data_IF_057942935370
#
_entry.id   IF_057942935370
#
_cell.length_a   1.000
_cell.length_b   1.000
_cell.length_c   1.000
_cell.angle_alpha   90.00
_cell.angle_beta   90.00
_cell.angle_gamma   90.00
#
_symmetry.space_group_name_H-M   'P 1'
#
loop_
_entity.id
_entity.type
_entity.pdbx_description
1 polymer ?
#
# COMPACT_ATOMS: atom_id res chain seq x y z
N UNK A 1 13.05 -16.88 -18.17
CA UNK A 1 13.25 -15.73 -17.33
C UNK A 1 13.81 -15.42 -16.57
N UNK A 2 15.10 -14.31 -16.55
CA UNK A 2 16.06 -13.84 -15.36
C UNK A 2 14.57 -13.52 -14.42
N UNK A 3 15.53 -14.04 -13.38
CA UNK A 3 15.22 -13.95 -11.82
C UNK A 3 15.36 -12.76 -11.55
N UNK A 4 14.16 -11.74 -11.06
CA UNK A 4 14.75 -10.63 -9.95
C UNK A 4 16.01 -11.04 -9.23
N UNK A 5 16.35 -10.14 -9.08
CA UNK A 5 17.66 -10.16 -8.17
C UNK A 5 17.30 -8.99 -6.91
N UNK A 6 17.29 -9.92 -5.72
CA UNK A 6 16.83 -9.10 -4.16
C UNK A 6 17.94 -9.30 -3.63
N UNK A 7 18.50 -8.31 -2.66
CA UNK A 7 19.46 -8.13 -2.07
C UNK A 7 18.36 -7.26 -0.39
N UNK A 8 18.41 -8.30 0.57
CA UNK A 8 18.28 -7.79 2.09
C UNK A 8 19.48 -6.92 2.74
N UNK A 9 18.82 -5.92 3.51
CA UNK A 9 19.68 -5.58 4.49
C UNK A 9 19.25 -5.51 6.01
N UNK A 10 19.38 -5.69 6.68
CA UNK A 10 18.68 -6.09 8.34
C UNK A 10 19.21 -6.37 9.26
N UNK A 11 19.25 -5.42 10.19
CA UNK A 11 20.33 -6.42 11.33
C UNK A 11 19.58 -7.24 12.38
N UNK A 12 18.37 -7.90 12.15
CA UNK A 12 17.45 -8.88 12.34
C UNK A 12 17.90 -10.54 11.25
N UNK A 13 18.64 -10.88 11.97
CA UNK A 13 18.97 -12.28 11.29
C UNK A 13 18.32 -13.25 10.75
N UNK A 14 17.24 -13.44 12.28
CA UNK A 14 16.49 -14.18 11.56
C UNK A 14 15.12 -14.04 10.79
N UNK A 15 14.68 -12.42 10.94
CA UNK A 15 13.53 -12.39 9.99
C UNK A 15 14.38 -12.43 8.50
N UNK A 16 15.63 -11.56 8.40
CA UNK A 16 16.08 -12.26 6.98
C UNK A 16 16.59 -13.44 6.51
N UNK A 17 16.55 -14.11 7.35
CA UNK A 17 16.60 -15.91 7.02
C UNK A 17 14.90 -15.89 6.44
N UNK A 18 13.83 -15.85 6.85
CA UNK A 18 12.64 -15.84 6.51
C UNK A 18 12.38 -15.48 5.29
N UNK A 19 12.55 -13.94 5.07
CA UNK A 19 12.65 -13.39 3.79
C UNK A 19 13.12 -13.98 2.84
N UNK A 20 14.33 -14.67 3.42
CA UNK A 20 15.02 -15.44 2.35
C UNK A 20 14.73 -16.30 1.90
N UNK A 21 14.25 -17.19 2.48
CA UNK A 21 14.14 -18.32 2.26
C UNK A 21 12.59 -18.55 1.65
N UNK A 22 11.41 -17.41 2.16
CA UNK A 22 10.23 -17.53 1.72
C UNK A 22 10.42 -16.69 0.19
N UNK A 23 11.26 -15.88 -0.42
CA UNK A 23 11.86 -15.05 -2.09
C UNK A 23 12.42 -16.39 -2.78
N UNK A 24 13.15 -17.06 -2.25
CA UNK A 24 14.01 -18.20 -3.17
C UNK A 24 12.87 -18.83 -3.25
N UNK A 25 11.98 -19.78 -3.18
CA UNK A 25 10.81 -20.36 -3.38
C UNK A 25 9.63 -19.85 -4.65
N UNK A 26 9.72 -18.09 -4.75
CA UNK A 26 9.29 -17.56 -6.16
C UNK A 26 9.50 -17.95 -7.21
N UNK A 27 9.24 -17.87 -8.16
CA UNK A 27 10.03 -19.20 -9.26
C UNK A 27 10.44 -17.90 -9.81
N UNK A 28 10.41 -16.69 -9.79
CA UNK A 28 11.05 -15.64 -10.54
C UNK A 28 11.83 -14.71 -9.34
N UNK A 29 12.29 -15.03 -8.52
CA UNK A 29 12.72 -14.41 -7.34
C UNK A 29 14.31 -14.62 -7.00
N UNK A 30 14.89 -14.37 -6.34
CA UNK A 30 16.52 -15.18 -6.05
C UNK A 30 17.10 -13.93 -5.48
N UNK A 31 17.17 -14.42 -3.98
CA UNK A 31 17.90 -13.62 -3.07
C UNK A 31 19.17 -13.41 -3.40
N UNK A 32 20.06 -12.54 -4.12
CA UNK A 32 21.57 -12.66 -4.42
C UNK A 32 22.66 -12.67 -3.39
N UNK A 33 21.94 -11.74 -2.45
CA UNK A 33 23.28 -10.86 -1.36
C UNK A 33 22.14 -10.45 0.22
N UNK A 34 23.06 -10.40 1.34
CA UNK A 34 22.49 -10.04 2.50
C UNK A 34 23.46 -9.28 3.59
N UNK A 35 22.79 -7.95 4.02
CA UNK A 35 23.42 -7.41 4.80
C UNK A 35 22.76 -7.16 6.04
N UNK A 36 23.69 -6.84 7.17
CA UNK A 36 23.03 -7.01 8.47
C UNK A 36 23.63 -5.37 9.49
N UNK A 37 24.00 -4.60 8.68
CA UNK A 37 23.77 -2.96 8.45
C UNK A 37 24.51 -2.33 7.28
N UNK A 38 24.10 -0.93 7.58
CA UNK A 38 24.39 -0.10 6.60
C UNK A 38 25.72 -0.40 5.52
N UNK A 39 26.61 -0.17 6.34
CA UNK A 39 27.75 0.00 5.56
C UNK A 39 27.98 -1.41 4.96
N UNK A 40 27.98 -2.41 5.51
CA UNK A 40 27.92 -3.50 4.50
C UNK A 40 26.76 -3.60 3.60
N UNK A 41 26.01 -2.87 3.36
CA UNK A 41 24.80 -2.69 2.36
C UNK A 41 25.65 -2.14 1.29
N UNK A 42 25.84 -0.94 1.61
CA UNK A 42 26.92 -0.09 0.87
C UNK A 42 27.68 -0.58 -0.10
N UNK A 43 28.72 -2.05 0.47
CA UNK A 43 29.77 -2.25 0.02
C UNK A 43 29.15 -3.46 -1.00
N UNK A 44 27.60 -4.11 -0.41
CA UNK A 44 27.66 -5.11 -1.18
C UNK A 44 27.10 -4.57 -2.51
N UNK A 45 26.35 -3.10 -2.92
CA UNK A 45 25.87 -2.47 -4.00
C UNK A 45 26.82 -2.46 -4.80
N UNK A 46 27.67 -2.18 -4.53
CA UNK A 46 28.67 -1.92 -5.35
C UNK A 46 29.41 -2.80 -6.51
N UNK A 47 29.24 -4.50 -5.93
CA UNK A 47 29.84 -5.64 -6.13
C UNK A 47 28.93 -6.31 -7.39
N UNK A 48 27.44 -6.32 -7.09
CA UNK A 48 26.36 -7.25 -7.36
C UNK A 48 25.21 -6.45 -8.25
N UNK A 49 24.89 -6.83 -9.23
CA UNK A 49 23.45 -6.66 -9.68
C UNK A 49 22.10 -6.64 -9.41
N UNK A 50 21.65 -6.17 -8.82
CA UNK A 50 20.44 -5.96 -7.57
C UNK A 50 19.15 -4.92 -8.85
N UNK A 51 18.53 -5.92 -8.34
CA UNK A 51 16.83 -4.79 -9.21
C UNK A 51 16.21 -4.22 -7.67
N UNK A 52 16.18 -5.24 -6.70
CA UNK A 52 15.44 -4.64 -5.29
C UNK A 52 16.65 -4.68 -4.17
N UNK A 53 16.37 -3.99 -3.47
CA UNK A 53 16.97 -4.20 -2.00
C UNK A 53 15.52 -3.82 -0.79
N UNK A 54 15.44 -4.76 0.28
CA UNK A 54 14.74 -4.71 0.78
C UNK A 54 15.74 -4.03 2.11
N UNK A 55 15.38 -2.86 2.45
CA UNK A 55 15.87 -2.10 3.46
C UNK A 55 15.14 -2.04 4.55
N UNK A 56 15.95 -2.11 5.74
CA UNK A 56 15.42 -1.76 7.20
C UNK A 56 16.06 0.13 7.52
N UNK A 57 15.31 0.51 8.41
CA UNK A 57 15.61 1.74 9.03
C UNK A 57 16.45 1.91 9.60
N UNK A 58 16.27 0.78 10.60
CA UNK A 58 17.49 0.77 11.78
C UNK A 58 18.36 0.08 12.01
N UNK A 59 19.25 0.18 11.59
CA UNK A 59 20.56 -0.91 11.89
C UNK A 59 22.00 -0.53 12.13
N UNK A 60 22.90 -1.21 12.97
CA UNK A 60 24.12 -0.48 13.61
C UNK A 60 24.82 0.22 12.44
N UNK A 61 26.06 1.10 13.11
CA UNK A 61 26.72 1.76 11.80
C UNK A 61 26.43 2.72 10.93
N UNK A 62 25.17 2.06 10.07
CA UNK A 62 24.72 3.11 9.28
C UNK A 62 23.37 3.12 9.33
N UNK A 63 22.23 3.73 9.13
CA UNK A 63 21.08 3.42 9.37
C UNK A 63 20.75 3.36 7.90
N UNK A 64 19.65 2.97 7.59
CA UNK A 64 18.64 3.02 5.99
C UNK A 64 18.66 4.17 5.34
N UNK A 65 17.97 5.40 5.67
CA UNK A 65 18.00 6.48 5.46
C UNK A 65 18.84 6.92 4.78
N UNK A 66 20.66 6.99 5.68
CA UNK A 66 21.72 7.27 5.02
C UNK A 66 22.13 6.35 3.84
N UNK A 67 22.02 4.90 3.99
CA UNK A 67 22.17 4.38 2.61
C UNK A 67 21.51 4.60 1.65
N UNK A 68 20.22 5.13 1.60
CA UNK A 68 19.05 5.46 0.74
C UNK A 68 19.64 6.57 0.19
N UNK A 69 19.93 7.47 1.30
CA UNK A 69 20.98 8.57 0.66
C UNK A 69 21.92 8.39 -0.08
N UNK A 70 22.50 7.94 0.26
CA UNK A 70 23.88 7.33 -0.76
C UNK A 70 23.61 6.56 -1.97
N UNK A 71 22.85 5.57 -1.99
CA UNK A 71 22.14 5.09 -3.57
C UNK A 71 21.79 6.60 -4.37
N UNK A 72 20.90 7.81 -3.73
CA UNK A 72 20.89 8.82 -4.38
C UNK A 72 22.22 9.81 -5.01
N UNK A 73 22.77 9.57 -4.19
CA UNK A 73 24.09 10.13 -4.48
C UNK A 73 24.59 9.53 -5.12
N UNK A 74 24.77 8.24 -5.52
CA UNK A 74 25.39 7.40 -6.67
C UNK A 74 24.66 6.98 -8.29
N UNK A 75 25.11 7.53 -9.36
CA UNK A 75 24.46 7.47 -10.46
C UNK A 75 24.17 6.08 -10.70
N UNK A 76 25.07 5.22 -10.33
CA UNK A 76 25.32 3.64 -10.76
C UNK A 76 24.32 3.21 -9.42
N UNK A 77 23.55 3.29 -8.89
CA UNK A 77 23.04 2.41 -8.07
C UNK A 77 21.48 2.92 -8.29
N UNK A 78 21.08 4.17 -9.14
CA UNK A 78 19.68 4.79 -9.86
C UNK A 78 18.95 3.37 -9.90
N UNK A 79 19.70 2.69 -11.03
CA UNK A 79 19.06 1.28 -10.94
C UNK A 79 18.25 0.28 -10.19
N UNK A 80 18.58 0.56 -8.83
CA UNK A 80 17.94 -0.12 -8.10
C UNK A 80 16.59 0.19 -7.23
N UNK A 81 15.61 -0.09 -6.96
CA UNK A 81 14.09 0.01 -6.71
C UNK A 81 14.37 -0.34 -4.79
N UNK A 82 13.99 0.40 -4.17
CA UNK A 82 14.23 0.42 -2.91
C UNK A 82 13.32 -0.26 -1.83
N UNK A 83 12.56 -1.12 -1.50
CA UNK A 83 11.48 -1.18 -0.03
C UNK A 83 12.04 -0.69 1.02
N UNK A 84 11.70 0.37 1.71
CA UNK A 84 12.15 0.49 3.13
C UNK A 84 10.87 -0.86 3.98
N UNK A 85 11.69 -1.23 5.13
CA UNK A 85 10.97 -2.22 5.64
C UNK A 85 11.41 -0.96 7.50
N UNK A 86 10.77 -1.10 8.45
CA UNK A 86 10.48 -0.35 9.66
C UNK A 86 9.41 -0.86 10.83
N UNK A 87 9.73 -1.12 12.40
CA UNK A 87 8.75 -1.08 12.69
C UNK A 87 8.35 0.60 13.06
N UNK A 88 8.92 1.31 12.85
CA UNK A 88 8.71 2.64 12.78
C UNK A 88 7.39 3.56 11.96
N UNK A 89 6.50 4.09 12.08
CA UNK A 89 5.95 4.52 11.00
C UNK A 89 5.53 5.90 11.26
N UNK A 90 6.17 6.37 11.73
CA UNK A 90 6.29 8.03 11.53
C UNK A 90 6.29 9.16 10.46
N UNK A 91 5.01 9.72 10.14
CA UNK A 91 5.10 10.18 8.87
C UNK A 91 6.14 11.32 8.03
N UNK A 92 6.90 11.73 9.71
CA UNK A 92 8.54 12.71 9.33
C UNK A 92 9.27 11.87 8.34
N UNK A 93 9.64 9.95 8.84
CA UNK A 93 10.63 9.36 8.21
C UNK A 93 9.90 8.91 7.19
N UNK A 94 8.83 8.35 7.04
CA UNK A 94 8.18 8.08 5.69
C UNK A 94 8.40 8.94 4.81
N UNK A 95 7.81 10.50 4.61
CA UNK A 95 8.02 11.36 3.97
C UNK A 95 9.77 11.46 3.39
N UNK A 96 10.86 11.64 4.50
CA UNK A 96 12.11 11.39 4.32
C UNK A 96 12.54 10.47 3.36
N UNK A 97 12.12 9.19 2.95
CA UNK A 97 12.03 7.96 2.58
C UNK A 97 11.99 8.04 1.33
N UNK A 98 10.61 8.54 1.11
CA UNK A 98 9.99 9.30 -0.41
C UNK A 98 10.68 10.26 -1.04
N UNK A 99 11.21 11.02 -0.12
CA UNK A 99 11.97 12.40 -1.09
C UNK A 99 13.43 11.86 -0.94
N UNK A 100 14.07 10.75 0.14
CA UNK A 100 15.31 9.96 -0.70
C UNK A 100 14.80 9.25 -1.85
N UNK A 101 13.52 9.04 -2.58
CA UNK A 101 13.69 7.98 -3.50
C UNK A 101 13.43 6.60 -3.32
N UNK A 102 13.39 6.22 -2.54
CA UNK A 102 11.87 4.76 -1.88
C UNK A 102 10.94 4.70 -2.81
N UNK A 103 10.94 3.35 -3.57
CA UNK A 103 9.73 3.09 -4.34
C UNK A 103 8.43 2.47 -3.51
N UNK A 104 8.96 1.87 -2.32
CA UNK A 104 7.59 1.78 -1.23
C UNK A 104 8.48 1.73 -0.11
N UNK A 105 7.32 1.24 1.10
CA UNK A 105 7.50 1.41 2.46
C UNK A 105 6.14 0.08 2.87
N UNK A 106 7.07 -0.29 3.87
CA UNK A 106 6.33 -1.31 4.38
C UNK A 106 6.80 -1.66 5.98
N UNK A 107 5.34 -1.36 6.66
CA UNK A 107 5.67 -1.77 8.33
C UNK A 107 5.45 -3.02 8.74
N UNK A 108 6.46 -2.92 9.64
CA UNK A 108 6.92 -4.30 10.65
C UNK A 108 5.84 -4.31 11.66
N UNK A 109 5.36 -5.45 11.83
CA UNK A 109 5.12 -6.87 11.24
C UNK A 109 4.45 -6.73 10.00
N UNK A 110 4.73 -7.76 9.32
CA UNK A 110 4.17 -7.68 8.00
C UNK A 110 4.11 -9.22 7.80
N UNK A 111 2.90 -9.43 6.49
CA UNK A 111 3.06 -10.87 6.10
C UNK A 111 3.78 -10.76 4.75
N UNK A 112 4.58 -11.80 4.64
CA UNK A 112 5.77 -12.36 3.25
C UNK A 112 5.00 -12.25 2.24
N UNK A 113 3.47 -12.85 2.18
CA UNK A 113 2.91 -12.16 0.47
C UNK A 113 2.84 -10.71 0.15
N UNK A 114 2.85 -10.10 1.10
CA UNK A 114 2.69 -8.30 1.00
C UNK A 114 4.32 -8.19 0.14
N UNK A 115 5.32 -8.47 0.67
CA UNK A 115 6.79 -8.39 0.53
C UNK A 115 7.10 -8.78 -1.20
N UNK A 116 6.10 -10.20 -1.50
CA UNK A 116 5.99 -10.88 -2.94
C UNK A 116 5.08 -9.60 -3.88
N UNK A 117 3.74 -9.45 -3.77
CA UNK A 117 2.85 -8.96 -4.44
C UNK A 117 3.83 -7.20 -4.25
N UNK A 118 4.10 -6.22 -4.20
CA UNK A 118 5.06 -5.37 -4.12
C UNK A 118 6.17 -5.27 -4.96
N UNK A 119 7.17 -6.14 -4.85
CA UNK A 119 8.37 -6.18 -5.79
C UNK A 119 7.76 -6.55 -7.19
N UNK A 120 6.88 -7.75 -7.34
CA UNK A 120 5.98 -7.92 -8.59
C UNK A 120 5.61 -6.29 -9.03
N UNK A 121 4.87 -5.99 -8.63
CA UNK A 121 4.23 -4.59 -8.73
C UNK A 121 5.21 -3.48 -8.93
N UNK A 122 6.36 -3.31 -8.60
CA UNK A 122 7.69 -2.29 -9.20
C UNK A 122 8.31 -3.12 -10.08
N UNK A 123 8.57 -4.22 -10.61
CA UNK A 123 9.12 -4.88 -11.66
C UNK A 123 8.63 -4.63 -12.85
N UNK A 124 6.97 -5.07 -12.24
CA UNK A 124 5.96 -4.58 -14.11
C UNK A 124 6.10 -3.39 -14.11
N UNK A 125 6.13 -2.25 -13.14
CA UNK A 125 6.44 -0.91 -13.65
C UNK A 125 7.64 -0.84 -14.32
N UNK A 126 8.98 -1.06 -13.94
CA UNK A 126 10.28 -1.01 -14.43
C UNK A 126 10.35 -1.87 -16.41
N UNK A 127 9.20 -2.72 -16.04
CA UNK A 127 9.18 -3.59 -17.76
C UNK A 127 8.84 -2.48 -19.11
N UNK A 128 7.76 -1.84 -18.15
CA UNK A 128 7.03 -0.88 -19.26
C UNK A 128 7.89 0.87 -19.29
N UNK A 129 9.16 0.13 -19.95
CA UNK A 129 9.65 1.42 -20.96
C UNK A 129 8.52 2.24 -21.73
N UNK A 130 8.59 3.75 -21.97
CA UNK A 130 7.46 4.53 -21.99
C UNK A 130 6.76 4.97 -23.43
N UNK A 131 7.01 3.90 -23.88
CA UNK A 131 6.48 3.78 -25.38
C UNK A 131 4.80 2.90 -25.55
N UNK A 132 4.56 2.36 -24.10
CA UNK A 132 2.87 1.83 -24.34
C UNK A 132 2.21 2.87 -23.02
N UNK A 133 1.26 3.66 -23.05
CA UNK A 133 0.60 4.62 -22.29
C UNK A 133 0.54 3.89 -21.16
N UNK A 134 0.89 4.57 -20.29
CA UNK A 134 0.87 4.51 -18.77
C UNK A 134 -0.83 4.19 -18.34
N UNK A 135 -0.61 2.65 -17.75
CA UNK A 135 -1.66 2.14 -17.44
C UNK A 135 -2.02 2.44 -15.79
N UNK A 136 -2.37 3.86 -15.69
CA UNK A 136 -2.59 4.57 -14.46
C UNK A 136 -3.86 3.36 -13.49
N UNK A 137 -3.12 3.07 -12.78
CA UNK A 137 -3.99 2.09 -11.67
C UNK A 137 -5.68 2.66 -11.88
N UNK A 138 -5.86 1.36 -12.12
CA UNK A 138 -7.66 1.38 -12.53
C UNK A 138 -8.06 1.85 -11.44
N UNK A 139 -9.23 2.78 -11.63
CA UNK A 139 -9.70 3.04 -10.50
C UNK A 139 -10.05 2.15 -9.25
N UNK A 140 -10.92 0.88 -10.11
CA UNK A 140 -11.15 -0.72 -9.28
C UNK A 140 -9.89 -1.05 -8.39
N UNK A 141 -8.68 -0.47 -8.97
CA UNK A 141 -7.30 -1.11 -8.25
C UNK A 141 -7.16 -0.15 -7.04
N UNK A 142 -7.37 1.20 -7.34
CA UNK A 142 -7.46 2.19 -5.97
C UNK A 142 -8.09 2.24 -5.02
N UNK A 143 -9.64 1.74 -5.75
CA UNK A 143 -10.38 1.65 -4.14
C UNK A 143 -10.08 0.18 -3.79
N UNK A 144 -9.68 -0.83 -4.79
CA UNK A 144 -9.25 -2.19 -3.89
C UNK A 144 -8.33 -2.57 -2.82
N UNK A 145 -7.51 -1.12 -2.90
CA UNK A 145 -5.92 -0.87 -2.08
C UNK A 145 -6.67 -0.36 -1.10
N UNK A 146 -7.47 1.15 -1.33
CA UNK A 146 -8.15 1.83 0.11
C UNK A 146 -8.85 0.60 0.87
N UNK A 147 -9.85 0.08 0.36
CA UNK A 147 -10.49 -0.71 1.12
C UNK A 147 -9.98 -1.91 1.90
N UNK A 148 -9.23 -2.48 1.21
CA UNK A 148 -8.35 -3.08 2.27
C UNK A 148 -7.33 -2.54 3.47
N UNK A 149 -6.77 -1.22 2.81
CA UNK A 149 -5.75 -1.05 3.81
C UNK A 149 -7.06 -0.51 5.17
N UNK A 150 -8.12 -0.10 5.02
CA UNK A 150 -8.89 0.26 6.14
C UNK A 150 -9.55 -1.25 6.80
N UNK A 151 -8.60 -2.32 6.36
CA UNK A 151 -8.76 -3.66 7.48
C UNK A 151 -10.33 -4.16 6.53
N UNK A 152 -11.26 -3.70 6.01
CA UNK A 152 -12.58 -5.08 5.55
C UNK A 152 -12.17 -5.94 5.15
N UNK A 153 -12.21 -7.49 5.39
CA UNK A 153 -12.31 -8.54 4.98
C UNK A 153 -12.54 -8.99 3.58
N UNK A 154 -11.92 -9.20 2.30
CA UNK A 154 -12.53 -9.37 1.19
C UNK A 154 -13.23 -10.35 0.73
N UNK A 155 -13.13 -11.27 1.95
CA UNK A 155 -14.32 -12.65 1.49
C UNK A 155 -15.57 -12.12 2.05
N UNK A 156 -15.98 -10.55 2.43
CA UNK A 156 -17.19 -10.49 2.85
C UNK A 156 -18.33 -9.80 1.67
N UNK A 157 -19.45 -10.32 1.36
CA UNK A 157 -20.16 -9.37 0.36
C UNK A 157 -20.44 -7.91 0.36
N UNK A 158 -20.00 -7.44 1.57
CA UNK A 158 -20.13 -5.93 2.20
C UNK A 158 -18.71 -5.65 1.60
N UNK A 159 -17.68 -6.07 0.83
CA UNK A 159 -16.57 -5.30 0.58
C UNK A 159 -16.90 -5.27 -0.81
N UNK A 160 -17.26 -6.13 -1.63
CA UNK A 160 -17.81 -6.11 -3.12
C UNK A 160 -18.67 -4.81 -2.87
N UNK A 161 -20.09 -4.89 -2.43
CA UNK A 161 -20.57 -4.13 -2.49
C UNK A 161 -20.36 -2.41 -2.03
N UNK A 162 -19.07 -2.52 -1.31
CA UNK A 162 -18.69 -1.05 -0.80
C UNK A 162 -17.64 -0.12 -1.75
N UNK A 163 -16.81 -1.49 -2.32
CA UNK A 163 -16.37 -1.21 -3.70
C UNK A 163 -17.01 -0.73 -4.71
N UNK A 164 -18.52 -1.14 -4.83
CA UNK A 164 -18.97 -0.50 -6.00
C UNK A 164 -19.70 0.95 -5.47
N UNK A 165 -20.05 0.83 -4.32
CA UNK A 165 -20.47 2.23 -3.60
C UNK A 165 -20.10 3.27 -4.29
N UNK A 166 -18.73 3.16 -3.96
CA UNK A 166 -17.53 4.40 -3.81
C UNK A 166 -17.18 4.39 -4.97
N UNK A 167 -16.91 3.65 -6.08
CA UNK A 167 -17.16 3.45 -7.35
C UNK A 167 -18.35 4.50 -8.23
N UNK A 168 -19.85 4.23 -8.08
CA UNK A 168 -20.96 5.06 -8.11
C UNK A 168 -20.59 6.61 -8.01
N UNK A 169 -20.29 6.73 -6.13
CA UNK A 169 -20.13 7.96 -5.53
C UNK A 169 -19.08 8.97 -5.91
N UNK A 170 -17.57 8.44 -6.45
CA UNK A 170 -16.73 9.08 -7.58
C UNK A 170 -17.16 9.20 -8.68
N UNK A 171 -18.32 8.60 -9.49
CA UNK A 171 -18.76 9.01 -10.44
C UNK A 171 -19.34 10.06 -10.65
N UNK A 172 -20.75 9.53 -9.49
CA UNK A 172 -21.91 10.97 -9.30
C UNK A 172 -21.70 11.01 -7.99
N UNK A 173 -20.98 12.81 -7.47
CA UNK A 173 -21.46 12.63 -5.53
C UNK A 173 -22.52 12.84 -5.61
N UNK A 174 -23.86 13.31 -6.29
CA UNK A 174 -25.14 12.90 -6.12
C UNK A 174 -25.57 12.06 -5.38
N UNK A 175 -25.16 10.82 -5.87
CA UNK A 175 -25.51 9.30 -5.28
C UNK A 175 -25.52 9.40 -3.44
N UNK A 176 -24.97 10.41 -2.93
CA UNK A 176 -24.82 10.31 -1.26
C UNK A 176 -25.70 10.81 -1.03
N UNK A 177 -26.40 11.76 -1.60
CA UNK A 177 -27.95 12.06 -0.78
C UNK A 177 -28.88 11.33 -1.17
N UNK A 178 -28.32 10.39 -1.93
CA UNK A 178 -29.97 9.24 -2.55
C UNK A 178 -29.79 8.00 -2.23
N UNK A 179 -28.86 7.94 -0.98
CA UNK A 179 -28.11 6.09 -1.01
C UNK A 179 -29.72 5.25 -0.72
N UNK A 180 -30.58 5.63 -0.53
CA UNK A 180 -31.15 3.98 0.22
C UNK A 180 -32.40 4.06 -1.51
N UNK A 181 -32.20 5.12 -2.06
CA UNK A 181 -33.24 5.54 -3.11
C UNK A 181 -32.99 5.08 -4.42
N UNK A 182 -31.26 5.29 -4.81
CA UNK A 182 -31.05 5.13 -6.47
C UNK A 182 -29.55 4.36 -6.02
N UNK A 183 -28.44 4.47 -4.55
CA UNK A 183 -27.22 3.96 -4.60
C UNK A 183 -27.42 2.14 -4.22
N UNK A 184 -28.27 1.85 -3.46
CA UNK A 184 -28.50 0.43 -2.66
C UNK A 184 -29.50 0.23 -3.94
N UNK A 185 -30.73 0.19 -4.36
CA UNK A 185 -31.05 -0.49 -5.39
C UNK A 185 -30.30 -0.45 -6.88
N UNK A 186 -29.30 0.43 -7.31
CA UNK A 186 -28.12 0.28 -8.20
C UNK A 186 -26.88 -1.28 -7.76
N UNK A 187 -26.72 -1.08 -6.44
CA UNK A 187 -25.80 -2.09 -6.41
C UNK A 187 -26.85 -3.60 -6.21
N UNK A 188 -27.97 -3.19 -5.63
CA UNK A 188 -28.64 -5.36 -5.56
C UNK A 188 -29.08 -5.35 -7.21
N UNK A 189 -29.33 -4.43 -8.01
CA UNK A 189 -29.82 -4.90 -9.30
C UNK A 189 -28.21 -5.84 -9.72
N UNK A 190 -27.33 -5.12 -9.89
CA UNK A 190 -25.86 -5.38 -10.41
C UNK A 190 -25.32 -6.61 -9.38
N UNK A 191 -25.61 -7.15 -8.29
CA UNK A 191 -25.20 -8.10 -7.42
C UNK A 191 -26.44 -9.13 -7.03
N UNK A 192 -27.19 -8.94 -7.85
CA UNK A 192 -28.73 -9.77 -7.30
C UNK A 192 -29.03 -10.33 -6.22
N UNK A 193 -29.21 -9.17 -5.83
CA UNK A 193 -29.56 -9.17 -4.67
C UNK A 193 -30.41 -7.83 -3.93
N UNK A 194 -31.00 -7.98 -2.43
CA UNK A 194 -32.10 -6.65 -2.10
C UNK A 194 -31.74 -5.88 -1.56
N UNK A 195 -31.63 -3.85 -1.97
CA UNK A 195 -31.21 -2.86 -0.97
C UNK A 195 -31.08 -2.94 0.00
N UNK A 196 -31.96 -3.92 0.84
CA UNK A 196 -31.51 -4.30 2.56
C UNK A 196 -30.38 -5.08 2.51
N UNK A 197 -30.42 -5.72 1.94
CA UNK A 197 -29.19 -7.15 1.99
C UNK A 197 -27.86 -6.50 1.32
N UNK A 198 -27.92 -5.43 0.96
CA UNK A 198 -26.77 -4.46 0.30
C UNK A 198 -26.11 -3.27 1.49
N UNK A 199 -27.00 -2.94 2.08
CA UNK A 199 -27.16 -2.09 3.35
C UNK A 199 -26.69 -3.21 4.68
N UNK A 200 -27.31 -3.86 5.06
CA UNK A 200 -26.68 -4.29 6.13
C UNK A 200 -25.42 -5.60 5.86
N UNK A 201 -25.06 -6.18 4.97
CA UNK A 201 -23.95 -6.73 4.04
C UNK A 201 -22.83 -5.27 4.34
N UNK A 202 -22.91 -4.03 4.12
CA UNK A 202 -22.03 -3.11 3.92
C UNK A 202 -21.38 -2.59 5.76
N UNK A 203 -22.80 -2.25 6.26
CA UNK A 203 -22.46 -2.26 7.65
C UNK A 203 -21.99 -3.58 8.38
N UNK A 204 -21.95 -4.64 8.16
CA UNK A 204 -21.20 -5.59 8.63
C UNK A 204 -19.79 -5.68 8.16
N UNK A 205 -19.35 -5.13 7.23
CA UNK A 205 -17.95 -5.08 6.85
C UNK A 205 -17.16 -3.66 7.63
N UNK A 206 -18.08 -2.53 7.59
CA UNK A 206 -17.45 -1.88 8.36
C UNK A 206 -17.75 -2.35 9.95
N UNK A 207 -18.37 -2.67 10.56
CA UNK A 207 -18.55 -3.08 11.45
C UNK A 207 -16.66 -4.18 12.25
N UNK A 208 -16.54 -5.17 11.02
CA UNK A 208 -15.83 -5.86 11.29
C UNK A 208 -14.51 -5.33 11.35
N UNK A 209 -14.51 -4.20 10.67
CA UNK A 209 -13.04 -3.56 10.49
C UNK A 209 -13.03 -2.40 11.72
N UNK A 210 -13.92 -1.90 12.49
CA UNK A 210 -14.10 -0.88 13.31
C UNK A 210 -14.10 -1.37 14.74
N UNK A 211 -14.29 -2.71 14.72
CA UNK A 211 -13.56 -3.76 16.12
C UNK A 211 -12.04 -3.97 16.33
N UNK A 212 -11.66 -3.84 15.71
CA UNK A 212 -9.91 -3.75 15.83
C UNK A 212 -9.44 -2.40 16.28
N UNK A 213 -8.88 -2.34 17.82
CA UNK A 213 -8.43 -0.98 18.40
C UNK A 213 -7.69 -0.46 17.56
N UNK A 214 -6.59 -1.08 16.73
CA UNK A 214 -5.70 -0.45 15.83
C UNK A 214 -6.16 -0.16 14.91
N UNK A 215 -7.42 0.13 14.21
CA UNK A 215 -7.96 0.54 13.10
C UNK A 215 -8.30 1.92 12.99
N UNK A 216 -8.45 2.63 14.14
CA UNK A 216 -9.21 3.89 14.36
C UNK A 216 -8.57 4.88 14.06
N UNK A 217 -6.70 4.99 14.69
CA UNK A 217 -5.84 5.82 14.61
C UNK A 217 -5.30 5.74 13.07
N UNK A 218 -5.05 4.26 12.50
CA UNK A 218 -4.56 4.21 10.87
C UNK A 218 -5.72 5.04 10.41
N UNK A 219 -6.88 4.55 10.50
CA UNK A 219 -8.24 5.58 9.42
C UNK A 219 -8.11 7.18 9.88
N UNK A 220 -7.59 7.46 11.29
CA UNK A 220 -7.29 8.58 11.75
C UNK A 220 -6.24 9.14 10.30
N UNK A 221 -5.40 8.49 9.96
CA UNK A 221 -4.54 8.90 9.01
C UNK A 221 -4.72 8.79 8.01
N UNK A 222 -5.13 7.86 7.49
CA UNK A 222 -5.60 7.36 5.87
C UNK A 222 -6.49 8.61 5.61
N UNK A 223 -7.44 8.93 6.51
CA UNK A 223 -8.61 9.90 6.35
C UNK A 223 -8.32 11.73 6.16
N UNK A 224 -7.35 11.59 7.30
CA UNK A 224 -6.91 13.34 7.78
C UNK A 224 -7.86 13.76 8.59
N UNK A 225 -8.94 13.16 9.16
CA UNK A 225 -10.13 13.74 10.12
C UNK A 225 -9.50 12.84 11.63
N UNK A 226 -9.92 13.86 12.46
CA UNK A 226 -9.01 14.13 13.86
C UNK A 226 -9.87 12.97 14.45
N UNK A 227 -9.20 12.42 15.38
CA UNK A 227 -9.31 10.65 15.77
C UNK A 227 -10.72 11.48 16.96
N UNK A 228 -11.02 12.41 17.08
CA UNK A 228 -11.88 13.24 18.27
C UNK A 228 -13.59 12.77 17.69
N UNK A 229 -13.36 13.13 16.30
CA UNK A 229 -13.98 12.87 15.12
C UNK A 229 -14.82 11.61 14.72
N UNK A 230 -14.10 10.30 15.17
CA UNK A 230 -13.35 8.60 14.40
C UNK A 230 -14.10 8.32 16.01
N UNK A 231 -14.78 8.71 17.15
CA UNK A 231 -14.92 8.22 18.44
C UNK A 231 -15.79 7.31 18.26
N UNK A 232 -17.20 7.68 17.23
CA UNK A 232 -18.23 6.93 17.32
C UNK A 232 -18.43 6.25 15.92
N UNK A 233 -18.47 5.15 15.57
CA UNK A 233 -18.60 4.25 14.36
C UNK A 233 -19.62 4.88 13.21
N UNK A 234 -18.79 5.12 12.09
CA UNK A 234 -19.89 6.01 11.26
C UNK A 234 -20.78 5.02 10.99
N UNK A 235 -21.84 5.80 10.22
CA UNK A 235 -22.92 5.02 8.92
C UNK A 235 -22.57 4.78 8.15
N UNK A 236 -23.30 3.84 7.03
CA UNK A 236 -22.94 3.37 5.86
C UNK A 236 -22.40 4.91 5.10
N UNK A 237 -23.66 5.46 5.09
CA UNK A 237 -23.05 6.85 3.85
C UNK A 237 -21.89 7.36 4.59
N UNK A 238 -21.93 7.68 5.90
CA UNK A 238 -20.96 8.80 6.46
C UNK A 238 -19.45 7.72 5.77
N UNK A 239 -19.42 6.65 6.15
CA UNK A 239 -17.99 5.70 5.77
C UNK A 239 -17.99 5.76 3.93
N UNK A 240 -19.03 5.54 3.27
CA UNK A 240 -18.62 5.88 2.03
C UNK A 240 -18.53 7.15 1.47
N UNK A 241 -18.86 8.17 2.09
CA UNK A 241 -18.75 9.50 1.90
C UNK A 241 -16.73 10.15 2.42
N UNK A 242 -16.47 9.38 3.15
CA UNK A 242 -15.51 9.64 3.95
C UNK A 242 -14.15 8.60 2.81
N UNK A 243 -14.54 7.52 2.43
CA UNK A 243 -13.45 6.62 1.17
C UNK A 243 -13.65 7.51 0.55
N UNK A 244 -14.81 8.13 -0.37
CA UNK A 244 -14.73 9.09 -1.42
C UNK A 244 -14.20 10.17 -1.75
N UNK A 245 -14.29 10.69 -0.67
CA UNK A 245 -13.72 11.91 -0.22
C UNK A 245 -11.61 11.92 0.24
N UNK A 246 -11.54 10.88 0.35
CA UNK A 246 -9.85 10.47 0.70
C UNK A 246 -9.45 10.08 -0.65
N UNK A 247 -10.21 9.56 -1.80
CA UNK A 247 -10.03 9.35 -3.22
C UNK A 247 -9.67 10.48 -4.07
N UNK A 248 -10.52 11.08 -3.64
CA UNK A 248 -10.88 12.27 -4.21
C UNK A 248 -9.02 13.69 -4.07
N UNK A 249 -8.67 13.97 -2.51
CA UNK A 249 -7.70 14.09 -1.89
C UNK A 249 -6.34 13.80 -2.46
N UNK A 250 -6.20 12.21 -2.75
CA UNK A 250 -5.73 11.53 -3.20
C UNK A 250 -4.89 12.30 -4.68
N UNK A 251 -6.51 12.41 -5.29
CA UNK A 251 -5.99 12.94 -7.03
C UNK A 251 -5.98 14.26 -7.18
N UNK A 252 -5.83 15.22 -5.97
CA UNK A 252 -5.22 16.02 -6.09
C UNK A 252 -4.12 16.34 -6.37
N UNK A 253 -3.54 16.23 -4.63
CA UNK A 253 -2.33 16.40 -4.80
C UNK A 253 -1.30 15.70 -5.67
N UNK A 254 -1.39 14.65 -5.97
CA UNK A 254 -0.73 14.06 -7.30
C UNK A 254 -0.71 14.68 -8.77
N UNK A 255 -1.65 16.03 -8.81
CA UNK A 255 -2.02 17.03 -9.62
C UNK A 255 -1.26 18.20 -9.27
N UNK A 256 -1.41 18.54 -8.18
CA UNK A 256 -0.64 19.67 -7.79
C UNK A 256 0.99 19.52 -7.99
N UNK A 257 1.24 18.29 -8.22
CA UNK A 257 2.53 17.54 -7.68
C UNK A 257 3.33 17.63 -8.85
N UNK A 258 2.54 17.78 -10.14
CA UNK A 258 3.03 16.92 -11.52
C UNK A 258 2.83 18.66 -12.90
N UNK A 259 3.15 19.78 -11.58
CA UNK A 259 3.40 20.86 -12.02
C UNK A 259 4.45 21.85 -11.75
#
# INVERSE_FOLDING_TARGET
MEKIKIAIADDNRELVGLMKDYLNLQPNMEVVNVAYNGKTCIEMLKSEEIDILLLDIIMPYLDGIAVLDAIKENDKLQGIDVIMLSAFGQESIMSQAADYGASYFIMKPFETDRLVVQINHIMNKRSNTPDEPEVKPTREDIITNMVKDIGIPPHLKGYSYLKEAVSLVLEQPGFLNKITKELYPGIATKFDTTPSRVERSIRHAIEQAWTRHETVDHISEIFGYSVAHLESKPTNSEFIAMVADSLQVENQEKREKSH
#
